data_IF_351919146638
#
_entry.id   IF_351919146638
#
_cell.length_a   1.000
_cell.length_b   1.000
_cell.length_c   1.000
_cell.angle_alpha   90.00
_cell.angle_beta   90.00
_cell.angle_gamma   90.00
#
_symmetry.space_group_name_H-M   'P 1'
#
loop_
_entity.id
_entity.type
_entity.pdbx_description
1 polymer ?
#
# COMPACT_ATOMS: atom_id res chain seq x y z
N UNK A 1 19.52 -19.40 -17.11
CA UNK A 1 18.55 -19.02 -16.65
C UNK A 1 17.25 -20.43 -16.12
N UNK A 2 16.88 -21.35 -15.53
CA UNK A 2 17.05 -19.93 -13.73
C UNK A 2 16.71 -21.07 -13.04
N UNK A 3 16.96 -21.94 -12.15
CA UNK A 3 16.25 -23.14 -10.89
C UNK A 3 16.44 -22.62 -9.95
N UNK A 4 15.35 -21.66 -9.34
CA UNK A 4 14.80 -21.21 -8.48
C UNK A 4 13.97 -22.02 -8.07
N UNK A 5 14.53 -23.07 -6.51
CA UNK A 5 13.79 -23.91 -5.75
C UNK A 5 11.69 -23.22 -5.48
N UNK A 6 10.66 -24.12 -6.22
CA UNK A 6 9.27 -23.56 -5.78
C UNK A 6 9.69 -23.38 -4.14
N UNK A 7 10.05 -24.44 -3.01
CA UNK A 7 9.93 -24.38 -1.77
C UNK A 7 10.36 -22.69 -1.69
N UNK A 8 11.72 -22.20 -2.11
CA UNK A 8 12.06 -20.41 -2.26
C UNK A 8 10.91 -19.87 -2.53
N UNK A 9 10.40 -19.75 -3.51
CA UNK A 9 9.15 -18.68 -4.25
C UNK A 9 7.90 -18.77 -3.11
N UNK A 10 7.52 -20.06 -2.18
CA UNK A 10 6.41 -20.25 -1.67
C UNK A 10 6.71 -19.55 -0.07
N UNK A 11 8.30 -19.69 0.27
CA UNK A 11 8.36 -19.22 1.32
C UNK A 11 8.60 -17.67 1.54
N UNK A 12 8.67 -16.79 0.31
CA UNK A 12 8.94 -15.15 0.15
C UNK A 12 7.35 -14.76 0.19
N UNK A 13 6.64 -15.86 -0.72
CA UNK A 13 4.89 -15.47 -0.91
C UNK A 13 4.39 -15.49 0.58
N UNK A 14 5.03 -16.16 1.20
CA UNK A 14 4.47 -16.36 2.82
C UNK A 14 4.31 -15.32 3.74
N UNK A 15 5.50 -14.57 3.18
CA UNK A 15 6.34 -13.62 3.91
C UNK A 15 5.92 -12.13 3.63
N UNK A 16 5.49 -12.18 1.77
CA UNK A 16 4.83 -10.79 1.17
C UNK A 16 3.42 -10.93 2.25
N UNK A 17 2.78 -12.16 1.76
CA UNK A 17 0.86 -12.06 2.18
C UNK A 17 0.95 -11.91 3.89
N UNK A 18 1.86 -11.90 4.63
CA UNK A 18 1.93 -11.87 6.08
C UNK A 18 1.93 -10.23 5.99
N UNK A 19 2.67 -10.09 5.47
CA UNK A 19 3.29 -8.26 5.37
C UNK A 19 1.80 -7.27 5.49
N UNK A 20 1.25 -7.84 3.91
CA UNK A 20 0.18 -7.12 3.13
C UNK A 20 -1.14 -7.64 4.19
N UNK A 21 -1.28 -8.66 4.80
CA UNK A 21 -2.55 -8.74 5.89
C UNK A 21 -2.75 -7.40 6.96
N UNK A 22 -1.15 -7.84 7.39
CA UNK A 22 -0.99 -6.56 8.26
C UNK A 22 -1.27 -5.25 7.93
N UNK A 23 -0.43 -4.71 6.82
CA UNK A 23 -0.95 -3.90 6.09
C UNK A 23 -2.32 -3.08 5.97
N UNK A 24 -3.03 -4.33 5.61
CA UNK A 24 -4.39 -4.56 5.11
C UNK A 24 -5.55 -3.86 6.83
N UNK A 25 -5.07 -4.70 7.80
CA UNK A 25 -5.76 -4.43 9.01
C UNK A 25 -5.14 -2.76 9.62
N UNK A 26 -4.12 -2.15 8.90
CA UNK A 26 -3.88 -1.01 9.53
C UNK A 26 -4.43 0.04 8.89
N UNK A 27 -4.66 -0.24 7.44
CA UNK A 27 -5.38 0.80 6.90
C UNK A 27 -6.38 1.80 7.41
N UNK A 28 -7.27 1.19 7.88
CA UNK A 28 -8.29 1.71 8.82
C UNK A 28 -8.03 2.88 9.85
N UNK A 29 -7.13 2.79 10.40
CA UNK A 29 -6.91 3.59 11.41
C UNK A 29 -5.64 4.43 11.11
N UNK A 30 -5.31 3.92 9.70
CA UNK A 30 -4.66 5.56 8.91
C UNK A 30 -5.33 6.17 8.48
N UNK A 31 -7.00 5.73 8.20
CA UNK A 31 -8.15 6.45 7.20
C UNK A 31 -7.80 6.09 6.13
N UNK A 32 -7.44 4.95 5.93
CA UNK A 32 -7.15 4.48 3.86
C UNK A 32 -8.41 3.49 3.80
N UNK A 33 -8.76 2.99 3.04
CA UNK A 33 -9.55 1.64 2.41
C UNK A 33 -8.94 1.45 1.13
N UNK A 34 -8.19 -0.26 1.16
CA UNK A 34 -8.14 -0.61 0.27
C UNK A 34 -9.17 -0.84 -0.87
N UNK A 35 -8.83 -0.50 -2.24
CA UNK A 35 -9.58 -0.76 -3.01
C UNK A 35 -9.93 -2.08 -3.61
N UNK A 36 -8.72 -2.56 -3.39
CA UNK A 36 -8.46 -4.00 -3.78
C UNK A 36 -7.93 -5.22 -2.80
N UNK A 37 -8.36 -6.05 -2.71
CA UNK A 37 -7.06 -6.91 -1.41
C UNK A 37 -6.62 -7.94 -2.82
N UNK A 38 -5.28 -7.77 -2.67
CA UNK A 38 -4.40 -7.74 -3.70
C UNK A 38 -3.88 -9.47 -3.42
N UNK A 39 -4.05 -10.15 -4.41
CA UNK A 39 -3.60 -11.87 -4.21
C UNK A 39 -2.25 -11.91 -4.02
N UNK A 40 -0.96 -11.59 -4.47
CA UNK A 40 0.27 -11.25 -4.46
C UNK A 40 0.83 -9.91 -4.23
N UNK A 41 0.62 -8.47 -4.48
CA UNK A 41 1.14 -7.94 -4.92
C UNK A 41 1.94 -7.56 -3.41
N UNK A 42 2.98 -6.41 -3.79
CA UNK A 42 4.20 -5.97 -3.58
C UNK A 42 3.58 -4.72 -3.01
N UNK A 43 2.44 -3.65 -3.74
CA UNK A 43 1.81 -2.60 -3.43
C UNK A 43 0.32 -2.87 -3.11
N UNK A 44 0.04 -2.17 -2.14
CA UNK A 44 -1.52 -1.70 -1.85
C UNK A 44 -1.77 -0.05 -2.56
N UNK A 45 -3.31 -0.44 -3.04
CA UNK A 45 -3.48 1.17 -3.91
C UNK A 45 -5.18 1.20 -2.86
N UNK A 46 -4.54 2.08 -1.97
CA UNK A 46 -6.04 2.66 -1.03
C UNK A 46 -6.70 3.80 -1.24
N UNK A 47 -7.43 4.04 -0.93
CA UNK A 47 -8.67 5.25 -1.34
C UNK A 47 -8.19 6.24 -0.04
N UNK A 48 -8.19 7.54 -0.37
CA UNK A 48 -7.96 8.32 1.13
C UNK A 48 -9.59 8.74 1.26
N UNK A 49 -9.89 8.56 2.58
CA UNK A 49 -11.09 9.00 2.92
C UNK A 49 -11.14 10.39 3.79
N UNK A 50 -9.96 10.91 4.19
CA UNK A 50 -9.61 11.86 4.79
C UNK A 50 -9.35 12.81 4.50
N UNK A 51 -9.38 14.13 4.43
CA UNK A 51 -8.94 15.59 3.37
C UNK A 51 -9.58 15.83 2.44
N UNK A 52 -10.72 15.31 1.73
CA UNK A 52 -11.63 14.88 0.74
C UNK A 52 -10.97 15.10 -0.61
N UNK A 53 -10.58 13.43 -0.17
CA UNK A 53 -9.16 12.84 -1.46
C UNK A 53 -8.46 14.08 -1.93
N UNK A 54 -7.33 15.14 -0.62
CA UNK A 54 -5.99 15.07 -1.11
C UNK A 54 -5.21 14.22 -1.08
N UNK A 55 -4.39 13.32 -1.91
CA UNK A 55 -3.66 12.33 -1.43
C UNK A 55 -1.96 13.32 -1.31
N UNK A 56 -1.95 14.06 -1.66
CA UNK A 56 -0.74 14.73 -1.46
C UNK A 56 -0.35 15.59 0.25
N UNK A 57 -1.06 16.17 -0.10
CA UNK A 57 -1.78 16.75 1.91
C UNK A 57 -1.47 15.23 2.60
N UNK A 58 -2.43 14.34 2.63
CA UNK A 58 -2.37 12.81 3.05
C UNK A 58 -0.90 12.71 3.15
N UNK A 59 -0.42 12.43 2.11
CA UNK A 59 1.02 11.99 1.77
C UNK A 59 2.35 13.28 2.75
N UNK A 60 1.60 13.89 3.12
CA UNK A 60 2.56 14.91 4.24
C UNK A 60 2.43 14.89 5.67
N UNK A 61 0.97 14.96 5.98
CA UNK A 61 0.55 14.39 7.06
C UNK A 61 0.89 13.25 8.08
N UNK A 62 0.96 12.24 6.90
CA UNK A 62 1.43 10.79 7.47
C UNK A 62 2.98 10.73 7.58
N UNK A 63 3.41 11.20 7.07
CA UNK A 63 4.70 11.71 6.97
C UNK A 63 5.25 12.26 7.99
N UNK A 64 4.87 12.83 8.85
CA UNK A 64 5.09 13.77 9.99
C UNK A 64 4.61 13.57 11.33
N UNK A 65 3.31 12.98 11.15
CA UNK A 65 2.57 12.55 12.42
C UNK A 65 2.97 10.90 12.57
N UNK A 66 3.45 9.98 11.85
CA UNK A 66 3.23 8.33 11.85
C UNK A 66 4.99 8.23 11.34
N UNK A 67 5.66 8.77 10.54
CA UNK A 67 6.60 8.60 10.39
C UNK A 67 6.95 7.74 9.02
N UNK A 68 5.64 7.60 8.55
CA UNK A 68 5.69 6.52 7.25
C UNK A 68 5.48 7.45 5.85
N UNK A 69 6.08 7.01 5.04
CA UNK A 69 6.29 7.66 3.80
C UNK A 69 5.62 6.47 2.44
N UNK A 70 4.30 7.26 2.00
CA UNK A 70 3.48 6.73 1.20
C UNK A 70 3.65 7.75 -0.29
N UNK A 71 3.09 6.95 -1.08
CA UNK A 71 3.26 7.38 -2.64
C UNK A 71 2.08 8.41 -2.75
N UNK A 72 1.69 9.59 -2.98
CA UNK A 72 0.05 10.22 -3.29
C UNK A 72 0.02 9.46 -5.02
N UNK A 73 -1.57 9.07 -5.07
CA UNK A 73 -2.13 8.41 -6.24
C UNK A 73 -1.71 9.30 -7.36
N UNK A 74 -1.93 10.73 -7.10
CA UNK A 74 -1.91 11.64 -8.34
C UNK A 74 -0.56 11.97 -9.23
N UNK A 75 0.59 11.14 -8.96
CA UNK A 75 2.01 11.06 -10.03
C UNK A 75 1.38 9.75 -10.99
N UNK A 76 0.53 9.08 -10.75
CA UNK A 76 0.06 7.96 -12.20
C UNK A 76 -1.27 8.47 -12.71
N UNK A 77 -1.44 9.69 -12.35
CA UNK A 77 -2.25 10.65 -13.30
C UNK A 77 -3.74 11.07 -12.70
N UNK A 78 -4.43 12.02 -13.52
CA UNK A 78 -6.17 12.03 -12.94
C UNK A 78 -6.84 11.10 -12.37
N UNK A 79 -6.63 9.87 -12.93
CA UNK A 79 -7.24 8.64 -12.12
C UNK A 79 -6.83 8.13 -10.82
N UNK A 80 -5.51 8.51 -10.56
CA UNK A 80 -4.92 8.48 -9.20
C UNK A 80 -5.46 9.39 -7.91
N UNK A 81 -5.68 10.53 -8.37
CA UNK A 81 -6.05 11.51 -7.00
C UNK A 81 -7.44 10.82 -6.45
N UNK A 82 -7.06 11.06 -4.72
CA UNK A 82 -7.60 10.87 -3.57
C UNK A 82 -7.29 9.48 -3.55
N UNK A 83 -6.12 8.13 -4.18
CA UNK A 83 -5.55 7.25 -3.68
C UNK A 83 -3.93 7.41 -3.09
N UNK A 84 -3.96 6.62 -2.82
CA UNK A 84 -2.06 6.39 -1.91
C UNK A 84 -1.70 5.09 -2.47
N UNK A 85 -0.36 4.95 -2.85
CA UNK A 85 0.24 3.56 -2.96
C UNK A 85 1.16 3.26 -1.89
N UNK A 86 1.12 2.17 -1.04
CA UNK A 86 2.12 1.47 0.12
C UNK A 86 3.05 0.55 -0.37
N UNK A 87 3.83 0.32 0.23
CA UNK A 87 5.03 -0.63 -0.85
C UNK A 87 4.71 -2.04 0.36
N UNK A 88 4.13 -2.98 0.66
CA UNK A 88 5.10 -3.96 1.73
C UNK A 88 6.37 -3.82 1.66
N UNK A 89 6.97 -3.65 2.85
CA UNK A 89 8.83 -3.83 3.07
C UNK A 89 8.86 -5.29 2.73
#
# INVERSE_FOLDING_TARGET
MDHTPQTWIDERNAHYRQRRDLLLEALPDLGLTASIVPQGALYLWARVAALDGDDVEYCRQVRETAYVSVVPGAIYGAAGRGFVRLGSP
#
